data_IF_914717998673
#
_entry.id   IF_914717998673
#
_cell.length_a   1.000
_cell.length_b   1.000
_cell.length_c   1.000
_cell.angle_alpha   90.00
_cell.angle_beta   90.00
_cell.angle_gamma   90.00
#
_symmetry.space_group_name_H-M   'P 1'
#
loop_
_entity.id
_entity.type
_entity.pdbx_description
1 polymer ?
#
# COMPACT_ATOMS: atom_id res chain seq x y z
N UNK A 1 -10.97 17.25 0.38
CA UNK A 1 -12.11 16.48 -0.23
C UNK A 1 -11.60 14.97 0.21
N UNK A 2 -12.64 14.72 0.43
CA UNK A 2 -12.64 13.01 1.11
C UNK A 2 -13.13 12.68 -0.50
N UNK A 3 -11.69 12.22 -1.08
CA UNK A 3 -11.64 11.28 -2.36
C UNK A 3 -12.82 9.72 -2.28
N UNK A 4 -13.92 10.18 -3.36
CA UNK A 4 -15.23 9.10 -3.53
C UNK A 4 -14.64 7.96 -3.27
N UNK A 5 -15.04 6.73 -2.59
CA UNK A 5 -14.70 5.40 -2.36
C UNK A 5 -15.81 5.08 -3.77
N UNK A 6 -14.85 4.59 -5.13
CA UNK A 6 -15.45 4.34 -6.42
C UNK A 6 -15.40 2.79 -6.55
N UNK A 7 -16.71 1.73 -7.51
CA UNK A 7 -16.27 0.69 -7.62
C UNK A 7 -16.22 1.25 -9.28
N UNK A 8 -15.10 0.74 -9.80
CA UNK A 8 -14.21 1.04 -11.42
C UNK A 8 -14.66 -0.96 -11.95
N UNK A 9 -15.83 -0.25 -12.37
CA UNK A 9 -16.64 -1.72 -13.33
C UNK A 9 -15.91 -1.95 -14.68
N UNK A 10 -15.29 -3.08 -15.01
CA UNK A 10 -14.29 -3.01 -16.19
C UNK A 10 -15.42 -3.97 -17.27
N UNK A 11 -15.59 -4.20 -18.15
CA UNK A 11 -16.10 -4.98 -18.98
C UNK A 11 -16.03 -4.40 -20.60
N UNK A 12 -15.59 -5.27 -21.71
CA UNK A 12 -16.16 -4.90 -23.38
C UNK A 12 -17.35 -5.23 -23.83
N UNK A 13 -18.67 -6.25 -22.73
CA UNK A 13 -19.81 -6.06 -22.91
C UNK A 13 -20.75 -4.60 -22.38
N UNK A 14 -21.38 -3.56 -23.24
CA UNK A 14 -21.81 -2.65 -23.18
C UNK A 14 -23.22 -3.20 -22.07
N UNK A 15 -23.81 -4.32 -22.82
CA UNK A 15 -24.91 -4.27 -22.15
C UNK A 15 -24.92 -5.05 -20.48
N UNK A 16 -23.99 -5.40 -20.49
CA UNK A 16 -23.28 -6.19 -19.01
C UNK A 16 -23.32 -4.88 -18.47
N UNK A 17 -22.14 -3.86 -18.87
CA UNK A 17 -21.57 -3.10 -18.30
C UNK A 17 -23.21 -1.93 -17.99
N UNK A 18 -23.99 -1.76 -19.05
CA UNK A 18 -25.19 -1.48 -17.99
C UNK A 18 -25.95 -1.84 -17.12
N UNK A 19 -26.54 -2.71 -17.25
CA UNK A 19 -26.92 -4.00 -16.55
C UNK A 19 -26.07 -3.85 -14.43
N UNK A 20 -25.04 -4.04 -14.79
CA UNK A 20 -24.12 -4.43 -13.50
C UNK A 20 -24.25 -2.87 -12.80
N UNK A 21 -23.79 -1.94 -13.46
CA UNK A 21 -23.83 -1.00 -13.37
C UNK A 21 -25.73 0.07 -12.39
N UNK A 22 -26.64 -0.61 -12.88
CA UNK A 22 -27.93 -0.47 -12.45
C UNK A 22 -27.73 -0.99 -11.22
N UNK A 23 -27.40 -2.19 -10.82
CA UNK A 23 -27.60 -3.16 -9.58
C UNK A 23 -26.74 -2.89 -8.42
N UNK A 24 -25.41 -2.53 -8.81
CA UNK A 24 -24.61 -1.70 -8.00
C UNK A 24 -25.04 -0.20 -7.72
N UNK A 25 -25.68 0.56 -8.22
CA UNK A 25 -25.85 1.81 -7.90
C UNK A 25 -27.69 1.75 -7.16
N UNK A 26 -28.26 0.66 -7.45
CA UNK A 26 -29.33 0.19 -6.51
C UNK A 26 -28.65 -0.37 -4.98
N UNK A 27 -27.63 -1.03 -5.03
CA UNK A 27 -27.22 -1.09 -3.84
C UNK A 27 -26.05 0.20 -3.25
N UNK A 28 -26.56 1.03 -3.70
CA UNK A 28 -25.73 2.33 -3.13
C UNK A 28 -24.52 2.54 -3.55
N UNK A 29 -23.56 1.80 -4.23
CA UNK A 29 -22.51 2.07 -4.49
C UNK A 29 -22.02 3.46 -5.38
N UNK A 30 -21.28 4.37 -5.33
CA UNK A 30 -21.08 4.86 -6.97
C UNK A 30 -19.80 3.94 -7.38
N UNK A 31 -20.60 4.18 -8.94
CA UNK A 31 -19.84 3.30 -10.14
C UNK A 31 -19.03 4.25 -11.02
N UNK A 32 -17.94 3.61 -11.37
CA UNK A 32 -17.34 4.77 -12.68
C UNK A 32 -17.17 3.25 -13.19
N UNK A 33 -17.54 3.13 -14.51
CA UNK A 33 -17.53 1.80 -15.74
C UNK A 33 -17.16 2.22 -16.97
N UNK A 34 -16.56 1.47 -17.15
CA UNK A 34 -14.90 1.31 -18.76
C UNK A 34 -14.96 -0.02 -19.90
N UNK A 35 -15.40 0.86 -20.66
CA UNK A 35 -15.80 -0.64 -21.49
C UNK A 35 -14.13 -0.83 -21.88
N UNK A 36 -12.91 -0.59 -21.31
CA UNK A 36 -12.17 -1.38 -21.46
C UNK A 36 -10.83 -1.10 -20.67
N UNK A 37 -10.03 -2.31 -20.57
CA UNK A 37 -8.73 -1.81 -19.04
C UNK A 37 -8.15 -0.95 -19.89
N UNK A 38 -7.68 -0.81 -20.79
CA UNK A 38 -6.66 0.76 -21.23
C UNK A 38 -7.64 1.90 -20.46
N UNK A 39 -9.27 2.25 -20.79
CA UNK A 39 -9.54 3.22 -20.24
C UNK A 39 -9.25 3.83 -18.87
N UNK A 40 -9.82 1.85 -18.01
CA UNK A 40 -9.60 2.27 -16.71
C UNK A 40 -8.07 2.64 -16.84
N UNK A 41 -7.31 2.25 -16.98
CA UNK A 41 -5.69 2.23 -16.53
C UNK A 41 -5.26 4.16 -16.81
N UNK A 42 -5.83 4.71 -17.98
CA UNK A 42 -5.72 6.13 -18.44
C UNK A 42 -6.31 7.32 -17.40
N UNK A 43 -7.23 6.43 -16.56
CA UNK A 43 -8.35 7.38 -15.42
C UNK A 43 -7.66 7.34 -14.06
N UNK A 44 -7.13 5.99 -14.08
CA UNK A 44 -6.68 5.98 -12.37
C UNK A 44 -5.50 6.28 -12.22
N UNK A 45 -4.89 6.93 -10.85
CA UNK A 45 -3.88 6.94 -10.23
C UNK A 45 -3.50 6.17 -8.64
N UNK A 46 -2.13 6.36 -8.28
CA UNK A 46 -1.64 5.55 -6.90
C UNK A 46 -2.51 6.48 -6.35
N UNK A 47 -3.24 7.57 -6.20
CA UNK A 47 -4.21 8.42 -5.22
C UNK A 47 -5.88 7.82 -5.06
N UNK A 48 -6.37 7.33 -6.29
CA UNK A 48 -7.54 6.68 -6.83
C UNK A 48 -8.09 5.72 -5.88
N UNK A 49 -9.32 5.51 -5.25
CA UNK A 49 -10.10 4.76 -4.35
C UNK A 49 -11.13 4.26 -4.51
N UNK A 50 -11.29 2.96 -3.73
CA UNK A 50 -12.39 1.96 -3.91
C UNK A 50 -12.05 0.55 -4.69
N UNK A 51 -12.73 -0.11 -5.48
CA UNK A 51 -11.98 -1.66 -5.71
C UNK A 51 -12.46 -1.40 -7.51
N UNK A 52 -12.07 -2.19 -7.99
CA UNK A 52 -11.89 -2.77 -9.54
C UNK A 52 -12.50 -4.27 -9.42
N UNK A 53 -13.96 -4.07 -10.51
CA UNK A 53 -14.77 -5.44 -10.74
C UNK A 53 -14.27 -5.30 -12.28
N UNK A 54 -13.32 -6.31 -12.49
CA UNK A 54 -13.00 -6.39 -14.03
C UNK A 54 -13.33 -7.90 -14.82
N UNK A 55 -13.94 -7.82 -15.86
CA UNK A 55 -13.76 -9.13 -16.75
C UNK A 55 -12.25 -9.48 -16.97
N UNK A 56 -12.14 -11.03 -17.17
CA UNK A 56 -11.15 -11.76 -17.32
C UNK A 56 -10.53 -11.37 -18.49
N UNK A 57 -12.28 -12.08 -19.54
CA UNK A 57 -11.60 -12.04 -20.95
C UNK A 57 -12.15 -11.06 -21.89
N UNK A 58 -11.56 -9.88 -21.84
CA UNK A 58 -11.36 -8.52 -22.30
C UNK A 58 -10.52 -8.72 -23.76
N UNK A 59 -10.35 -8.05 -24.71
CA UNK A 59 -9.94 -7.89 -26.19
C UNK A 59 -8.33 -7.21 -25.66
N UNK A 60 -7.87 -7.14 -25.94
CA UNK A 60 -6.33 -6.93 -26.36
C UNK A 60 -5.58 -6.79 -25.04
N UNK A 61 -6.20 -5.79 -23.96
CA UNK A 61 -5.82 -6.04 -22.71
C UNK A 61 -6.70 -6.84 -21.32
N UNK A 62 -6.39 -7.85 -21.12
CA UNK A 62 -6.91 -9.10 -20.36
C UNK A 62 -7.54 -8.74 -19.06
N UNK A 63 -8.19 -9.51 -18.26
CA UNK A 63 -8.25 -8.59 -16.59
C UNK A 63 -6.82 -9.24 -15.47
N UNK A 64 -6.05 -10.12 -16.35
CA UNK A 64 -4.53 -10.50 -15.74
C UNK A 64 -3.60 -9.46 -15.99
N UNK A 65 -3.80 -9.35 -17.22
CA UNK A 65 -2.30 -8.03 -17.80
C UNK A 65 -2.88 -6.62 -16.92
N UNK A 66 -4.87 -6.08 -16.84
CA UNK A 66 -4.68 -5.45 -16.06
C UNK A 66 -4.36 -5.00 -14.47
N UNK A 67 -4.31 -6.13 -14.08
CA UNK A 67 -3.80 -6.39 -12.83
C UNK A 67 -2.25 -6.49 -12.59
N UNK A 68 -1.91 -6.29 -13.39
CA UNK A 68 -0.26 -6.81 -13.39
C UNK A 68 0.17 -5.13 -13.97
N UNK A 69 -0.74 -4.82 -14.67
CA UNK A 69 -0.30 -2.95 -14.99
C UNK A 69 -0.53 -2.14 -13.88
N UNK A 70 -2.11 -2.64 -13.23
CA UNK A 70 -2.13 -1.44 -11.78
C UNK A 70 -0.95 -1.86 -11.09
N UNK A 71 -0.66 -2.67 -10.67
CA UNK A 71 0.75 -3.39 -9.94
C UNK A 71 1.78 -2.44 -10.20
N UNK A 72 2.35 -2.26 -11.48
CA UNK A 72 3.46 -1.25 -12.11
C UNK A 72 3.19 0.05 -11.71
N UNK A 73 1.93 0.65 -12.39
CA UNK A 73 1.53 1.86 -12.20
C UNK A 73 1.51 2.07 -10.38
N UNK A 74 2.01 1.14 -9.96
CA UNK A 74 2.10 1.75 -8.24
C UNK A 74 0.06 2.12 -8.14
N UNK A 75 -0.67 1.69 -8.58
CA UNK A 75 -2.06 1.63 -8.07
C UNK A 75 -2.15 0.33 -7.59
N UNK A 76 -2.85 0.58 -5.84
CA UNK A 76 -3.31 -0.53 -5.70
C UNK A 76 -5.02 -0.58 -5.11
N UNK A 77 -5.57 -0.75 -5.78
CA UNK A 77 -6.54 -1.20 -6.35
C UNK A 77 -7.21 -2.13 -6.20
N UNK A 78 -7.80 -3.14 -4.87
CA UNK A 78 -7.81 -4.51 -4.80
C UNK A 78 -9.20 -4.80 -6.21
N UNK A 79 -9.02 -5.86 -6.69
CA UNK A 79 -9.39 -6.46 -7.99
C UNK A 79 -10.68 -7.53 -7.51
N UNK A 80 -11.63 -7.71 -7.93
CA UNK A 80 -12.78 -8.78 -7.94
C UNK A 80 -12.27 -8.89 -9.26
N UNK A 81 -12.41 -10.24 -10.08
CA UNK A 81 -12.53 -10.70 -11.16
C UNK A 81 -14.23 -11.32 -11.41
N UNK A 82 -14.52 -11.01 -12.96
CA UNK A 82 -15.71 -11.76 -13.45
C UNK A 82 -15.28 -12.47 -14.39
N UNK A 83 -16.02 -13.54 -14.43
CA UNK A 83 -15.88 -14.12 -15.65
C UNK A 83 -17.25 -15.15 -16.25
N UNK A 84 -16.97 -14.90 -17.83
CA UNK A 84 -18.14 -15.84 -18.33
C UNK A 84 -18.17 -17.44 -18.40
N UNK A 85 -16.53 -17.74 -18.32
CA UNK A 85 -16.73 -19.43 -18.88
C UNK A 85 -14.78 -19.31 -17.86
N UNK A 86 -15.43 -19.93 -15.86
CA UNK A 86 -14.39 -19.76 -15.51
C UNK A 86 -13.29 -20.60 -15.65
N UNK A 87 -11.86 -20.80 -16.34
CA UNK A 87 -10.83 -21.94 -15.96
C UNK A 87 -10.16 -21.92 -15.30
N UNK A 88 -10.17 -22.95 -14.26
CA UNK A 88 -9.33 -23.51 -12.92
C UNK A 88 -7.85 -22.65 -13.07
N UNK A 89 -7.27 -22.47 -14.01
CA UNK A 89 -5.99 -22.22 -14.51
C UNK A 89 -5.95 -20.63 -14.29
N UNK A 90 -6.72 -19.56 -14.90
CA UNK A 90 -7.05 -18.29 -14.65
C UNK A 90 -7.02 -17.59 -13.43
N UNK A 91 -7.99 -18.82 -12.88
CA UNK A 91 -8.70 -18.23 -11.42
C UNK A 91 -7.27 -18.34 -10.44
N UNK A 92 -6.61 -19.61 -10.47
CA UNK A 92 -5.21 -19.69 -9.45
C UNK A 92 -4.46 -18.33 -9.92
N UNK A 93 -4.56 -18.23 -11.08
CA UNK A 93 -3.25 -17.20 -11.25
C UNK A 93 -3.72 -15.09 -10.92
N UNK A 94 -5.64 -15.34 -11.21
CA UNK A 94 -5.76 -13.86 -10.46
C UNK A 94 -5.58 -13.83 -9.09
N UNK A 95 -5.81 -15.16 -8.25
CA UNK A 95 -5.47 -15.42 -6.52
C UNK A 95 -4.01 -15.39 -6.43
N UNK A 96 -3.34 -15.43 -7.08
CA UNK A 96 -1.87 -15.56 -6.64
C UNK A 96 -2.00 -14.18 -7.12
N UNK A 97 -1.82 -13.50 -8.12
CA UNK A 97 -1.77 -11.87 -8.44
C UNK A 97 -2.52 -11.11 -7.16
N UNK A 98 -3.16 -11.38 -6.02
CA UNK A 98 -3.54 -11.06 -5.03
C UNK A 98 -5.08 -10.68 -5.34
N UNK A 99 -6.00 -10.86 -6.12
CA UNK A 99 -7.47 -10.70 -6.19
C UNK A 99 -8.10 -10.92 -4.89
N UNK A 100 -9.05 -10.05 -5.03
CA UNK A 100 -9.67 -10.18 -3.79
C UNK A 100 -10.46 -11.41 -3.79
N UNK A 101 -11.31 -11.71 -5.29
CA UNK A 101 -12.45 -12.38 -5.28
C UNK A 101 -12.51 -12.93 -6.70
N UNK A 102 -12.67 -14.13 -7.11
CA UNK A 102 -13.17 -14.74 -8.83
C UNK A 102 -14.45 -14.86 -8.87
N UNK A 103 -15.79 -14.32 -9.36
CA UNK A 103 -17.11 -14.84 -9.74
C UNK A 103 -17.42 -15.14 -11.21
N UNK A 104 -17.88 -15.88 -11.30
CA UNK A 104 -18.87 -16.20 -12.10
C UNK A 104 -19.59 -15.06 -12.66
N UNK A 105 -20.09 -13.95 -13.80
CA UNK A 105 -20.90 -13.27 -14.37
C UNK A 105 -22.32 -13.62 -14.22
N UNK A 106 -22.80 -14.72 -13.70
CA UNK A 106 -24.02 -15.52 -13.57
C UNK A 106 -24.66 -15.56 -12.14
N UNK A 107 -23.25 -15.18 -11.19
CA UNK A 107 -23.64 -15.20 -9.51
C UNK A 107 -24.55 -14.64 -9.31
N UNK A 108 -25.40 -15.33 -8.01
CA UNK A 108 -26.03 -14.56 -7.23
C UNK A 108 -25.63 -12.93 -6.98
N UNK A 109 -26.07 -11.78 -7.29
CA UNK A 109 -25.89 -10.52 -6.99
C UNK A 109 -25.37 -9.86 -5.47
N UNK A 110 -25.76 -11.29 -4.51
CA UNK A 110 -25.70 -10.94 -3.08
C UNK A 110 -23.85 -11.22 -2.77
N UNK A 111 -23.49 -12.25 -3.78
CA UNK A 111 -22.28 -12.14 -3.81
C UNK A 111 -21.23 -11.92 -4.43
N UNK A 112 -21.70 -11.32 -5.55
CA UNK A 112 -21.15 -9.67 -5.86
C UNK A 112 -21.00 -8.88 -5.11
N UNK A 113 -22.01 -8.64 -4.65
CA UNK A 113 -22.29 -7.09 -3.46
C UNK A 113 -21.01 -7.43 -1.72
N UNK A 114 -21.11 -9.02 -1.37
CA UNK A 114 -20.17 -9.35 -0.49
C UNK A 114 -18.66 -9.11 -1.26
N UNK A 115 -18.07 -9.45 -2.49
CA UNK A 115 -16.72 -9.30 -2.74
C UNK A 115 -16.61 -7.70 -2.92
N UNK A 116 -16.95 -7.22 -3.58
CA UNK A 116 -16.83 -5.67 -3.60
C UNK A 116 -16.87 -4.75 -2.12
N UNK A 117 -17.66 -5.41 -0.95
CA UNK A 117 -17.76 -4.95 0.32
C UNK A 117 -16.33 -5.19 0.76
N UNK A 118 -16.25 -7.05 0.63
CA UNK A 118 -14.44 -7.01 0.95
C UNK A 118 -13.33 -6.43 0.27
N UNK A 119 -13.68 -5.83 -0.76
CA UNK A 119 -12.36 -5.22 -1.33
C UNK A 119 -12.36 -3.85 -0.85
N UNK A 120 -13.31 -2.96 -0.68
CA UNK A 120 -13.67 -1.91 -0.37
C UNK A 120 -13.05 -2.01 1.24
N UNK A 121 -13.48 -2.96 1.97
CA UNK A 121 -12.44 -2.75 3.27
C UNK A 121 -11.22 -2.94 3.62
N UNK A 122 -10.61 -3.97 2.74
CA UNK A 122 -9.00 -4.00 2.13
C UNK A 122 -8.91 -2.74 1.96
N UNK A 123 -9.14 -1.92 0.46
CA UNK A 123 -8.51 -0.61 0.27
C UNK A 123 -8.81 0.63 1.21
N UNK A 124 -9.67 0.31 2.33
CA UNK A 124 -9.62 0.94 3.29
C UNK A 124 -8.48 0.59 4.77
N UNK A 125 -8.42 -0.43 4.51
CA UNK A 125 -7.34 -0.82 5.34
C UNK A 125 -6.00 -0.63 4.86
N UNK A 126 -5.54 -1.02 3.71
CA UNK A 126 -4.40 -0.22 3.31
C UNK A 126 -4.32 1.13 2.86
N UNK A 127 -5.25 1.79 2.96
CA UNK A 127 -5.40 3.24 3.66
C UNK A 127 -4.43 3.59 4.31
N UNK A 128 -5.07 3.20 5.64
CA UNK A 128 -5.11 3.64 6.92
C UNK A 128 -3.26 3.18 7.02
N UNK A 129 -2.59 1.98 6.65
CA UNK A 129 -1.14 1.45 6.51
C UNK A 129 -0.47 2.47 5.92
N UNK A 130 -0.97 2.95 4.53
CA UNK A 130 0.16 3.78 3.91
C UNK A 130 -0.11 5.08 4.50
N UNK A 131 -0.86 5.69 5.23
CA UNK A 131 -1.11 7.39 6.21
C UNK A 131 -0.33 6.96 6.83
N UNK A 132 -0.48 5.70 7.70
CA UNK A 132 0.54 5.78 8.73
C UNK A 132 2.40 5.79 8.34
N UNK A 133 2.53 4.87 7.17
CA UNK A 133 3.47 4.85 6.84
C UNK A 133 4.55 6.19 6.58
N UNK A 134 3.25 7.05 5.24
CA UNK A 134 3.35 8.08 5.04
C UNK A 134 3.84 9.46 6.25
N UNK A 135 3.03 8.89 7.00
CA UNK A 135 3.52 10.14 8.39
C UNK A 135 4.73 9.62 9.49
N UNK A 136 5.16 8.65 9.01
CA UNK A 136 6.64 8.09 9.29
C UNK A 136 7.39 8.88 8.81
N UNK A 137 7.55 8.37 7.33
CA UNK A 137 8.44 9.17 6.07
C UNK A 137 8.99 10.52 6.54
N UNK A 138 7.28 10.99 6.58
CA UNK A 138 7.31 12.63 6.86
C UNK A 138 8.22 13.26 8.15
N UNK A 139 8.33 12.71 9.33
CA UNK A 139 8.66 12.60 10.56
C UNK A 139 10.69 12.89 9.86
N UNK A 140 10.80 11.54 9.68
CA UNK A 140 12.32 11.13 9.29
C UNK A 140 12.77 11.98 8.47
N UNK A 141 11.89 12.81 7.18
CA UNK A 141 12.33 13.32 6.29
C UNK A 141 12.47 15.60 7.08
N UNK A 142 12.08 15.31 8.09
CA UNK A 142 12.25 16.43 8.84
C UNK A 142 13.51 16.70 9.57
N UNK A 143 14.18 15.52 9.39
CA UNK A 143 15.49 15.58 9.91
C UNK A 143 16.50 16.39 8.99
N UNK A 144 17.41 17.10 9.98
CA UNK A 144 18.38 18.01 9.01
C UNK A 144 19.48 16.79 8.53
N UNK A 145 20.55 17.16 7.41
CA UNK A 145 21.75 16.72 7.50
C UNK A 145 22.46 15.75 8.50
N UNK A 146 22.44 16.92 9.38
CA UNK A 146 23.50 16.43 10.87
C UNK A 146 22.75 15.32 11.61
N UNK A 147 21.78 15.71 11.87
CA UNK A 147 20.47 14.88 12.88
C UNK A 147 20.40 13.48 11.68
N UNK A 148 20.46 13.59 10.89
CA UNK A 148 20.38 11.91 9.54
C UNK A 148 22.14 11.28 9.98
N UNK A 149 23.12 11.96 10.03
CA UNK A 149 24.40 11.40 10.32
C UNK A 149 24.67 11.15 11.85
N UNK A 150 24.01 11.57 12.75
CA UNK A 150 23.84 11.58 13.88
C UNK A 150 22.95 9.82 14.70
N UNK A 151 22.14 9.83 13.35
CA UNK A 151 20.87 9.01 13.64
C UNK A 151 21.51 7.57 13.13
N UNK A 152 22.18 7.67 11.96
CA UNK A 152 22.96 6.18 11.33
C UNK A 152 23.99 5.62 12.25
N UNK A 153 24.73 6.58 13.00
CA UNK A 153 25.23 6.35 14.40
C UNK A 153 24.28 5.28 15.41
N UNK A 154 23.48 6.17 15.49
CA UNK A 154 22.75 5.66 16.79
C UNK A 154 21.70 4.33 16.56
N UNK A 155 21.51 4.49 15.23
CA UNK A 155 21.03 2.89 14.64
C UNK A 155 22.09 1.73 14.75
N UNK A 156 23.09 1.96 14.64
CA UNK A 156 24.36 1.02 14.73
C UNK A 156 24.77 0.60 16.04
N UNK A 157 24.30 1.12 17.34
CA UNK A 157 24.28 0.96 18.26
C UNK A 157 25.34 1.74 19.47
N UNK A 158 26.25 2.84 18.50
CA UNK A 158 27.27 3.29 19.01
C UNK A 158 27.20 4.36 19.96
N UNK A 159 28.11 4.35 21.10
CA UNK A 159 28.09 5.11 21.90
C UNK A 159 28.14 6.55 22.00
N UNK A 160 27.69 8.10 22.66
CA UNK A 160 28.07 9.05 22.13
C UNK A 160 29.38 9.65 21.79
N UNK A 161 30.50 8.89 22.65
CA UNK A 161 31.73 9.35 23.14
C UNK A 161 32.27 8.58 21.33
N UNK A 162 32.17 7.89 21.08
CA UNK A 162 32.30 6.95 19.24
C UNK A 162 31.60 7.79 18.59
N UNK A 163 30.99 8.39 18.76
CA UNK A 163 29.81 8.96 17.33
C UNK A 163 30.17 10.64 17.64
N UNK A 164 30.50 11.49 18.86
CA UNK A 164 31.50 12.58 19.01
C UNK A 164 32.75 12.51 18.04
N UNK A 165 33.62 11.08 18.02
CA UNK A 165 35.02 11.18 17.69
C UNK A 165 34.32 10.89 16.11
N UNK A 166 34.04 10.53 15.55
CA UNK A 166 33.37 9.53 14.21
C UNK A 166 33.07 10.76 13.60
N UNK A 167 32.48 12.06 13.91
CA UNK A 167 31.47 12.94 13.37
C UNK A 167 32.15 14.60 13.85
N UNK A 168 33.41 14.40 14.69
CA UNK A 168 33.95 15.52 14.96
C UNK A 168 33.21 16.78 15.51
N UNK A 169 32.62 15.90 16.47
CA UNK A 169 31.58 17.10 17.45
C UNK A 169 31.95 16.51 19.47
N UNK A 170 31.31 17.59 20.21
CA UNK A 170 30.86 16.88 21.30
C UNK A 170 29.72 16.27 21.36
N UNK A 171 30.43 15.86 22.51
CA UNK A 171 29.49 14.48 23.35
C UNK A 171 28.43 15.16 23.43
N UNK A 172 28.45 16.24 24.34
CA UNK A 172 27.09 17.69 24.63
C UNK A 172 25.93 17.47 22.91
N UNK A 173 27.08 17.93 21.67
CA UNK A 173 26.39 18.20 20.78
C UNK A 173 25.66 17.09 20.26
N UNK A 174 26.01 15.51 20.42
CA UNK A 174 25.72 14.30 19.94
C UNK A 174 24.36 14.43 21.00
N UNK A 175 24.42 14.39 22.36
CA UNK A 175 23.29 14.27 23.41
C UNK A 175 22.13 15.21 22.88
N UNK A 176 22.18 16.20 22.08
CA UNK A 176 21.35 17.26 21.89
C UNK A 176 21.11 17.15 20.40
N UNK A 177 21.77 16.32 19.64
CA UNK A 177 20.97 15.91 18.16
C UNK A 177 20.14 14.67 18.49
N UNK A 178 20.57 13.90 19.42
CA UNK A 178 19.60 12.45 20.03
C UNK A 178 18.08 12.95 20.91
N UNK A 179 18.10 14.33 21.43
CA UNK A 179 17.14 14.83 21.93
C UNK A 179 16.13 14.89 20.81
N UNK A 180 16.69 16.31 20.34
CA UNK A 180 16.24 16.48 18.94
C UNK A 180 15.39 15.83 17.82
N UNK A 181 16.09 14.13 17.57
CA UNK A 181 15.66 13.43 16.71
C UNK A 181 14.51 13.14 17.37
N UNK A 182 14.54 12.26 18.75
CA UNK A 182 13.50 11.55 19.70
C UNK A 182 11.99 12.36 19.55
N UNK A 183 12.44 13.66 19.66
CA UNK A 183 11.76 14.51 19.47
C UNK A 183 10.76 15.29 18.05
N UNK A 184 11.55 15.14 17.49
CA UNK A 184 10.60 14.69 16.02
C UNK A 184 10.28 13.75 15.23
N UNK A 185 10.73 12.78 15.88
CA UNK A 185 10.34 11.27 15.16
C UNK A 185 9.18 10.87 16.20
N UNK A 186 9.14 11.48 17.46
CA UNK A 186 8.03 11.36 18.62
C UNK A 186 8.23 9.70 18.74
N UNK A 187 9.55 9.62 19.19
CA UNK A 187 9.86 8.63 20.11
C UNK A 187 10.57 8.76 21.56
N UNK A 188 10.38 7.64 22.44
CA UNK A 188 11.02 7.66 23.78
C UNK A 188 12.51 6.90 23.60
N UNK A 189 12.74 5.84 23.26
CA UNK A 189 13.87 5.40 22.99
C UNK A 189 14.44 4.92 22.07
N UNK A 190 15.77 4.35 21.64
CA UNK A 190 16.44 3.77 21.25
C UNK A 190 15.71 3.08 20.07
N UNK A 191 15.27 2.28 20.51
CA UNK A 191 14.30 0.85 20.52
C UNK A 191 13.41 0.82 19.72
N UNK A 192 12.40 2.17 19.69
CA UNK A 192 11.31 2.79 19.21
C UNK A 192 12.06 3.65 17.89
N UNK A 193 12.97 3.75 18.20
CA UNK A 193 13.54 4.83 16.84
C UNK A 193 14.13 3.82 16.09
N UNK A 194 14.97 2.39 16.48
CA UNK A 194 15.41 1.63 15.44
C UNK A 194 14.22 0.88 14.52
N UNK A 195 12.95 0.63 15.37
CA UNK A 195 11.77 0.26 15.01
C UNK A 195 11.27 0.67 13.44
N UNK A 196 10.71 2.07 14.25
CA UNK A 196 10.19 2.81 13.11
C UNK A 196 11.09 3.43 11.41
N UNK A 197 12.59 2.98 11.96
CA UNK A 197 12.98 3.32 11.19
C UNK A 197 13.26 2.17 9.63
N UNK A 198 13.08 1.06 10.42
CA UNK A 198 12.94 -0.32 9.49
C UNK A 198 11.56 -0.41 8.65
N UNK A 199 10.26 0.54 9.50
CA UNK A 199 9.24 0.22 9.05
C UNK A 199 8.81 1.15 8.30
N UNK A 200 9.65 2.23 7.99
CA UNK A 200 9.88 3.27 7.05
C UNK A 200 10.96 3.02 5.94
N UNK A 201 11.47 1.76 5.45
CA UNK A 201 12.29 1.36 4.68
C UNK A 201 13.58 2.52 4.04
N UNK A 202 13.80 3.07 5.23
CA UNK A 202 14.98 4.66 5.30
C UNK A 202 15.93 4.19 4.82
N UNK A 203 16.25 2.41 5.20
CA UNK A 203 18.04 2.40 4.84
C UNK A 203 17.76 1.31 4.10
N UNK A 204 17.81 1.21 2.39
CA UNK A 204 17.63 -0.23 2.30
C UNK A 204 19.04 -1.31 2.21
N UNK A 205 19.65 -1.16 2.84
CA UNK A 205 20.82 -2.72 3.45
C UNK A 205 21.00 -2.08 4.66
N UNK A 206 19.76 -2.32 6.06
CA UNK A 206 20.59 -1.94 7.28
C UNK A 206 20.54 -3.17 7.56
N UNK A 207 22.23 -3.65 8.24
CA UNK A 207 22.56 -4.78 8.97
C UNK A 207 21.25 -5.19 10.16
N UNK A 208 21.12 -6.19 10.12
CA UNK A 208 19.68 -6.92 11.16
C UNK A 208 20.53 -6.82 12.47
N UNK A 209 20.02 -6.41 13.08
CA UNK A 209 20.04 -6.08 15.09
C UNK A 209 19.70 -7.26 15.33
N UNK A 210 20.73 -8.15 14.89
CA UNK A 210 21.00 -9.62 16.47
C UNK A 210 20.93 -8.84 18.04
N UNK A 211 19.28 -8.77 17.70
CA UNK A 211 19.12 -8.50 19.14
C UNK A 211 19.68 -9.51 20.41
N UNK A 212 20.78 -9.78 20.30
CA UNK A 212 21.32 -11.18 21.67
C UNK A 212 22.58 -10.63 21.94
N UNK A 213 22.99 -9.46 22.79
CA UNK A 213 24.06 -9.51 23.93
C UNK A 213 23.48 -7.98 24.46
N UNK A 214 22.81 -8.42 25.56
CA UNK A 214 22.38 -7.94 26.81
C UNK A 214 22.16 -8.40 28.08
N UNK A 215 22.42 -9.65 28.66
CA UNK A 215 22.30 -10.33 30.19
C UNK A 215 23.61 -11.15 30.19
N UNK A 216 24.74 -10.76 30.75
CA UNK A 216 25.84 -10.72 31.18
C UNK A 216 26.75 -9.96 32.16
N UNK A 217 26.93 -9.58 33.02
CA UNK A 217 27.55 -9.05 33.71
C UNK A 217 27.22 -7.65 34.52
#
# INVERSE_FOLDING_TARGET
MTDAVIVHLVDDDESYLKAATRMLVAENFRVAAFPSARLLLAAVTPATRGCVVADLGMPEVDGLALQAALARSGVHLPIVFLSGQGDIPSTVRAMQGGAVDFLEKHAPREKLVAAIRRALERDAAEQVHRAQHEGIRQRFNSLSRRELEVLREVLRGRMNKQIAASLGISERTVKLHRTSIKAKIGVNSAAQLATLARDAELFGDWPQFDGAHSARA
#
